data_IF_167420039789
#
_entry.id   IF_167420039789
#
_cell.length_a   1.000
_cell.length_b   1.000
_cell.length_c   1.000
_cell.angle_alpha   90.00
_cell.angle_beta   90.00
_cell.angle_gamma   90.00
#
_symmetry.space_group_name_H-M   'P 1'
#
loop_
_entity.id
_entity.type
_entity.pdbx_description
1 polymer ?
#
# COMPACT_ATOMS: atom_id res chain seq x y z
N UNK A 1 -10.45 9.28 -14.97
CA UNK A 1 -10.92 8.78 -13.78
C UNK A 1 -11.04 9.31 -12.88
N UNK A 2 -11.73 8.72 -11.74
CA UNK A 2 -11.95 9.88 -10.59
C UNK A 2 -10.72 8.96 -9.40
N UNK A 3 -10.22 9.88 -8.42
CA UNK A 3 -9.63 9.44 -7.38
C UNK A 3 -9.99 8.86 -6.74
N UNK A 4 -10.31 7.83 -6.19
CA UNK A 4 -10.69 7.31 -5.21
C UNK A 4 -10.21 6.81 -3.72
N UNK A 5 -8.65 6.79 -3.77
CA UNK A 5 -7.97 6.80 -2.62
C UNK A 5 -6.36 6.68 -3.13
N UNK A 6 -5.99 6.83 -1.94
CA UNK A 6 -4.69 7.00 -1.99
C UNK A 6 -3.89 5.61 -0.54
N UNK A 7 -3.04 4.71 -1.37
CA UNK A 7 -2.35 3.87 -0.72
C UNK A 7 -0.81 4.71 -0.31
N UNK A 8 0.11 4.59 0.77
CA UNK A 8 1.28 4.99 0.90
C UNK A 8 2.00 3.59 0.92
N UNK A 9 3.03 3.30 -0.05
CA UNK A 9 4.09 2.06 0.32
C UNK A 9 5.24 3.06 0.99
N UNK A 10 5.82 2.26 2.17
CA UNK A 10 6.75 2.76 2.77
C UNK A 10 7.79 1.47 3.03
N UNK A 11 8.88 1.28 3.83
CA UNK A 11 10.01 0.91 4.50
C UNK A 11 10.35 1.49 5.80
N UNK A 12 10.51 0.64 6.77
CA UNK A 12 10.41 0.62 8.45
C UNK A 12 11.66 1.85 8.74
N UNK A 13 12.39 2.08 7.49
CA UNK A 13 14.07 3.05 7.81
C UNK A 13 13.16 4.66 7.85
N UNK A 14 13.52 5.24 8.37
CA UNK A 14 13.20 6.61 8.95
C UNK A 14 12.86 7.94 7.64
N UNK A 15 14.28 7.21 6.85
CA UNK A 15 14.38 8.36 5.65
C UNK A 15 13.01 8.35 4.77
N UNK A 16 12.74 6.81 4.92
CA UNK A 16 11.71 6.09 4.12
C UNK A 16 10.17 6.70 4.53
N UNK A 17 9.99 6.83 6.14
CA UNK A 17 9.04 7.18 6.93
C UNK A 17 9.01 8.73 6.37
N UNK A 18 10.06 9.73 6.54
CA UNK A 18 9.83 11.07 5.98
C UNK A 18 8.96 11.48 4.99
N UNK A 19 9.41 10.45 4.26
CA UNK A 19 9.04 10.43 2.50
C UNK A 19 7.32 10.23 2.62
N UNK A 20 7.04 8.72 3.09
CA UNK A 20 5.77 8.66 3.61
C UNK A 20 4.75 9.75 4.19
N UNK A 21 5.51 10.42 5.03
CA UNK A 21 4.60 11.38 5.37
C UNK A 21 4.09 12.55 4.87
N UNK A 22 5.22 12.84 3.44
CA UNK A 22 4.88 13.84 2.53
C UNK A 22 3.93 13.15 1.54
N UNK A 23 3.32 12.26 1.52
CA UNK A 23 2.72 11.22 0.23
C UNK A 23 1.34 11.77 1.24
N UNK A 24 0.83 11.60 2.23
CA UNK A 24 0.27 11.40 3.58
C UNK A 24 -0.59 12.64 4.10
N UNK A 25 0.12 13.80 3.61
CA UNK A 25 0.48 15.45 3.79
C UNK A 25 -0.57 15.40 2.47
N UNK A 26 -0.14 14.99 1.08
CA UNK A 26 -0.53 15.52 -0.08
C UNK A 26 -2.01 14.94 0.19
N UNK A 27 -1.92 13.65 0.49
CA UNK A 27 -3.45 12.88 0.52
C UNK A 27 -4.68 13.90 1.17
N UNK A 28 -4.02 13.76 2.60
CA UNK A 28 -4.85 15.29 3.42
C UNK A 28 -5.62 16.37 2.37
N UNK A 29 -4.29 17.48 1.91
CA UNK A 29 -4.64 18.72 1.35
C UNK A 29 -4.91 18.51 0.14
N UNK A 30 -5.64 17.15 -0.68
CA UNK A 30 -6.27 17.22 -1.44
C UNK A 30 -7.76 16.29 -1.33
N UNK A 31 -7.92 16.15 0.28
CA UNK A 31 -9.00 15.65 0.61
C UNK A 31 -9.56 14.27 -0.11
N UNK A 32 -7.99 13.10 -0.40
CA UNK A 32 -7.83 11.89 -0.88
C UNK A 32 -8.24 11.22 0.00
N UNK A 33 -8.80 10.40 0.00
CA UNK A 33 -9.24 9.03 1.20
C UNK A 33 -8.22 8.23 1.42
N UNK A 34 -7.33 8.35 2.83
CA UNK A 34 -5.74 7.36 2.67
C UNK A 34 -6.92 5.88 3.57
N UNK A 35 -6.47 4.43 2.24
CA UNK A 35 -6.82 3.61 2.66
C UNK A 35 -5.77 2.70 3.76
N UNK A 36 -4.74 3.27 3.49
CA UNK A 36 -3.59 2.69 4.48
C UNK A 36 -1.91 2.73 3.85
N UNK A 37 -1.59 2.52 5.21
CA UNK A 37 0.39 2.40 4.68
C UNK A 37 0.77 0.87 4.73
N UNK A 38 1.01 0.41 3.41
CA UNK A 38 2.08 -0.83 2.86
C UNK A 38 3.07 -0.50 3.82
N UNK A 39 3.76 -1.35 4.46
CA UNK A 39 5.38 -1.57 5.01
C UNK A 39 5.50 -2.67 4.54
N UNK A 40 6.31 -2.22 3.43
CA UNK A 40 7.30 -3.40 2.66
C UNK A 40 8.79 -3.34 3.22
N UNK A 41 9.04 -4.80 3.07
CA UNK A 41 10.74 -4.84 4.04
C UNK A 41 10.27 -5.13 5.14
N UNK A 42 9.58 -4.82 6.04
CA UNK A 42 9.78 -5.35 7.32
C UNK A 42 9.93 -6.39 7.60
N UNK A 43 10.20 -7.75 7.29
CA UNK A 43 10.69 -9.09 7.61
C UNK A 43 11.37 -9.71 6.95
N UNK A 44 11.69 -10.31 7.19
CA UNK A 44 12.21 -11.53 6.00
C UNK A 44 11.83 -13.35 6.60
N UNK A 45 11.62 -13.90 5.19
CA UNK A 45 11.10 -15.08 5.30
C UNK A 45 12.02 -15.74 4.69
N UNK A 46 12.88 -16.84 5.63
CA UNK A 46 13.76 -17.70 5.55
C UNK A 46 13.58 -18.70 4.65
N UNK A 47 14.24 -19.28 3.15
CA UNK A 47 13.38 -20.63 2.82
C UNK A 47 13.66 -21.67 3.51
N UNK A 48 14.53 -21.60 4.59
CA UNK A 48 15.44 -22.84 4.50
C UNK A 48 14.77 -23.26 5.86
N UNK A 49 14.53 -22.44 6.68
CA UNK A 49 13.52 -22.69 8.00
C UNK A 49 12.08 -22.26 7.92
N UNK A 50 11.87 -21.70 7.11
CA UNK A 50 10.34 -20.99 7.04
C UNK A 50 10.00 -19.68 8.24
N UNK A 51 11.14 -19.51 8.88
CA UNK A 51 10.65 -18.81 10.09
C UNK A 51 11.00 -17.12 9.53
N UNK A 52 9.88 -16.26 9.95
CA UNK A 52 9.74 -15.30 9.99
C UNK A 52 10.74 -14.14 10.63
N UNK A 53 11.64 -13.48 10.08
CA UNK A 53 12.30 -12.42 11.14
C UNK A 53 11.82 -11.22 11.25
N UNK A 54 11.84 -10.08 12.18
CA UNK A 54 11.83 -8.78 12.14
C UNK A 54 13.21 -8.06 11.73
N UNK A 55 13.15 -7.26 10.78
CA UNK A 55 15.01 -6.63 10.47
C UNK A 55 15.14 -5.64 11.48
N UNK A 56 13.65 -4.56 11.19
CA UNK A 56 13.91 -2.81 12.34
C UNK A 56 13.47 -3.24 13.57
N UNK A 57 12.23 -4.51 13.95
CA UNK A 57 11.42 -3.87 14.86
C UNK A 57 10.16 -3.76 14.47
N UNK A 58 9.59 -3.50 15.64
CA UNK A 58 7.96 -3.28 15.23
C UNK A 58 6.92 -1.88 15.17
N UNK A 59 7.72 -1.05 15.75
CA UNK A 59 7.23 0.24 16.25
C UNK A 59 7.83 1.40 15.49
N UNK A 60 8.13 1.71 14.32
CA UNK A 60 8.21 2.82 13.44
C UNK A 60 7.61 3.11 13.06
N UNK A 61 6.52 2.71 12.79
CA UNK A 61 5.32 3.78 11.61
C UNK A 61 4.45 4.22 12.72
N UNK A 62 4.31 3.75 14.49
CA UNK A 62 3.38 4.34 15.33
C UNK A 62 2.66 5.75 15.12
N UNK A 63 3.97 6.63 14.95
CA UNK A 63 3.34 8.37 14.86
C UNK A 63 2.58 8.76 13.78
N UNK A 64 3.10 7.79 12.50
CA UNK A 64 2.40 7.90 11.41
C UNK A 64 0.87 8.17 11.34
N UNK A 65 0.84 6.80 11.69
CA UNK A 65 -0.89 6.41 11.86
C UNK A 65 -1.59 6.58 13.02
N UNK A 66 -1.14 7.37 13.86
CA UNK A 66 -1.88 8.73 15.04
C UNK A 66 -1.86 9.73 13.80
N UNK A 67 -0.88 10.44 13.73
CA UNK A 67 -0.93 11.53 12.64
C UNK A 67 -2.05 11.98 11.70
N UNK A 68 -1.81 10.86 11.01
CA UNK A 68 -2.98 10.39 10.05
C UNK A 68 -4.09 9.94 10.49
N UNK A 69 -4.78 9.75 11.58
CA UNK A 69 -5.62 8.44 11.67
C UNK A 69 -6.18 7.69 11.12
N UNK A 70 -4.59 6.74 10.22
CA UNK A 70 -4.70 5.75 9.23
C UNK A 70 -4.19 4.78 10.00
N UNK A 71 -3.89 3.42 8.96
CA UNK A 71 -3.47 2.08 9.33
C UNK A 71 -2.70 1.80 8.65
N UNK A 72 -2.53 0.17 9.14
CA UNK A 72 -1.69 -0.60 8.39
C UNK A 72 -2.21 -1.47 7.27
N UNK A 73 -2.26 -1.32 5.86
CA UNK A 73 -2.92 -2.01 5.32
C UNK A 73 -2.48 -3.33 5.10
N UNK A 74 -1.06 -3.43 4.89
CA UNK A 74 -0.32 -4.81 5.09
C UNK A 74 1.52 -4.90 5.39
N UNK A 75 2.03 -5.74 6.05
CA UNK A 75 3.42 -5.65 5.81
C UNK A 75 3.98 -6.85 5.05
N UNK A 76 4.45 -6.48 4.10
CA UNK A 76 5.59 -7.45 3.12
C UNK A 76 6.72 -7.50 3.50
N UNK A 77 6.56 -9.09 3.82
CA UNK A 77 8.43 -9.56 4.04
C UNK A 77 8.99 -9.48 2.78
N UNK A 78 10.73 -9.32 3.20
CA UNK A 78 11.58 -9.88 2.28
C UNK A 78 11.66 -11.17 1.84
N UNK A 79 10.55 -11.49 0.77
CA UNK A 79 10.99 -13.01 0.23
C UNK A 79 11.50 -12.90 -1.25
N UNK A 80 12.46 -13.74 -1.70
CA UNK A 80 13.06 -14.12 -3.11
C UNK A 80 12.40 -14.17 -3.75
N UNK A 81 11.16 -14.93 -3.93
CA UNK A 81 10.25 -15.83 -5.01
C UNK A 81 9.70 -14.05 -5.14
N UNK A 82 9.29 -12.87 -4.24
CA UNK A 82 8.55 -11.98 -5.14
C UNK A 82 9.28 -11.20 -6.14
N UNK A 83 10.99 -11.21 -5.45
CA UNK A 83 11.74 -10.67 -6.46
C UNK A 83 12.24 -11.05 -7.31
N UNK A 84 12.23 -12.78 -7.75
CA UNK A 84 12.65 -13.37 -8.90
C UNK A 84 11.59 -13.28 -10.24
N UNK A 85 10.08 -13.58 -9.30
CA UNK A 85 8.57 -13.51 -10.22
C UNK A 85 8.68 -11.55 -10.92
N UNK A 86 8.99 -10.84 -9.90
CA UNK A 86 9.08 -9.26 -10.51
C UNK A 86 9.78 -9.20 -11.45
N UNK A 87 11.08 -9.62 -12.08
CA UNK A 87 12.13 -9.61 -12.37
C UNK A 87 12.04 -10.51 -14.14
N UNK A 88 10.66 -11.57 -13.76
CA UNK A 88 10.14 -12.22 -14.49
C UNK A 88 8.92 -11.71 -15.19
N UNK A 89 8.48 -10.99 -14.92
CA UNK A 89 6.91 -10.62 -15.35
C UNK A 89 5.70 -11.22 -14.43
N UNK A 90 6.48 -12.30 -13.42
CA UNK A 90 5.29 -13.22 -12.91
C UNK A 90 4.98 -12.74 -11.69
N UNK A 91 3.90 -12.78 -11.46
CA UNK A 91 3.40 -12.12 -10.44
C UNK A 91 3.19 -13.10 -9.09
N UNK A 92 3.34 -13.13 -7.62
CA UNK A 92 3.75 -13.75 -6.73
C UNK A 92 2.42 -14.60 -6.61
N UNK A 93 1.61 -13.71 -6.47
CA UNK A 93 0.29 -14.26 -6.58
C UNK A 93 -0.67 -15.58 -7.86
N UNK A 94 0.38 -15.80 -8.81
CA UNK A 94 0.04 -16.27 -9.98
C UNK A 94 0.94 -17.64 -9.49
N UNK A 95 2.64 -17.13 -9.48
CA UNK A 95 3.35 -18.37 -9.82
C UNK A 95 3.90 -19.10 -8.41
N UNK A 96 3.24 -18.52 -7.07
CA UNK A 96 2.90 -19.03 -6.18
C UNK A 96 2.18 -18.94 -5.06
N UNK A 97 0.86 -19.06 -5.13
CA UNK A 97 -0.37 -18.47 -4.64
C UNK A 97 -0.18 -18.51 -3.19
N UNK A 98 0.59 -20.51 -2.25
CA UNK A 98 0.65 -20.53 -1.44
C UNK A 98 1.37 -19.63 -0.05
N UNK A 99 2.50 -18.44 -1.00
CA UNK A 99 3.52 -18.15 -0.55
C UNK A 99 3.03 -16.87 1.04
N UNK A 100 3.56 -16.45 1.82
CA UNK A 100 3.66 -15.38 2.82
C UNK A 100 2.72 -14.07 1.98
N UNK A 101 4.04 -13.83 1.18
CA UNK A 101 3.37 -12.76 -0.08
C UNK A 101 2.59 -12.49 -0.40
N UNK A 102 2.13 -13.88 -1.36
CA UNK A 102 1.10 -14.00 -1.81
C UNK A 102 -0.57 -13.57 -1.14
N UNK A 103 -0.67 -14.54 -0.18
CA UNK A 103 -1.96 -14.43 0.59
C UNK A 103 -1.75 -12.85 1.42
N UNK A 104 -0.76 -12.47 2.22
CA UNK A 104 -1.01 -10.38 2.57
C UNK A 104 -1.38 -9.89 1.28
N UNK A 105 -0.91 -10.33 -0.13
CA UNK A 105 -1.26 -9.65 -1.37
C UNK A 105 -3.13 -9.88 -1.42
N UNK A 106 -3.85 -10.80 -1.81
CA UNK A 106 -5.23 -11.28 -1.50
C UNK A 106 -5.87 -10.77 -0.40
N UNK A 107 -5.62 -10.52 0.61
CA UNK A 107 -5.88 -10.17 2.03
C UNK A 107 -6.27 -8.53 1.63
N UNK A 108 -4.65 -8.04 1.27
CA UNK A 108 -4.83 -6.41 0.91
C UNK A 108 -5.39 -6.09 0.10
N UNK A 109 -6.33 -6.72 -1.17
CA UNK A 109 -7.24 -6.30 -1.95
C UNK A 109 -8.37 -6.85 -1.39
N UNK A 110 -8.75 -7.86 -0.87
CA UNK A 110 -9.98 -7.57 -0.18
C UNK A 110 -10.21 -6.43 0.41
N UNK A 111 -9.34 -5.90 1.36
CA UNK A 111 -9.67 -4.59 2.69
C UNK A 111 -9.73 -3.72 1.82
N UNK A 112 -8.88 -3.70 0.73
CA UNK A 112 -8.67 -2.10 -0.02
C UNK A 112 -10.14 -2.28 -1.08
N UNK A 113 -10.72 -3.42 -1.33
CA UNK A 113 -12.03 -3.88 -1.79
C UNK A 113 -13.12 -3.11 -1.39
N UNK A 114 -13.15 -3.33 0.44
CA UNK A 114 -14.17 -3.03 0.89
C UNK A 114 -14.16 -1.44 1.22
N UNK A 115 -12.19 -1.09 1.43
CA UNK A 115 -12.66 0.07 1.76
C UNK A 115 -12.78 0.97 0.48
N UNK A 116 -12.83 0.71 -0.47
CA UNK A 116 -13.20 1.71 -1.21
C UNK A 116 -14.71 1.16 -2.00
N UNK A 117 -15.41 0.34 -1.51
CA UNK A 117 -16.95 0.58 -1.84
C UNK A 117 -17.51 1.16 -0.32
N UNK A 118 -16.81 1.29 0.49
CA UNK A 118 -17.00 2.02 1.67
C UNK A 118 -17.21 3.52 1.27
N UNK A 119 -15.72 4.12 0.58
CA UNK A 119 -15.62 5.73 -0.10
C UNK A 119 -16.76 5.68 -0.95
N UNK A 120 -17.36 4.95 -1.77
CA UNK A 120 -18.11 4.86 -2.84
C UNK A 120 -19.58 5.28 -2.59
N UNK A 121 -19.99 4.59 -1.43
CA UNK A 121 -21.25 4.62 -0.32
C UNK A 121 -21.47 5.78 0.00
N UNK A 122 -20.46 6.13 0.87
CA UNK A 122 -20.17 7.29 2.17
C UNK A 122 -20.22 8.52 0.86
N UNK A 123 -19.65 8.14 -0.44
CA UNK A 123 -18.72 9.83 -0.88
C UNK A 123 -17.78 10.81 -0.42
N UNK A 124 -17.14 9.84 0.44
CA UNK A 124 -15.68 10.23 1.09
C UNK A 124 -14.73 10.99 0.36
N UNK A 125 -14.81 10.37 -1.19
CA UNK A 125 -13.69 10.95 -2.12
C UNK A 125 -14.12 12.54 -2.34
N UNK A 126 -13.60 13.73 -2.40
CA UNK A 126 -14.14 15.19 -2.53
C UNK A 126 -13.17 15.89 -3.04
N UNK A 127 -12.43 15.39 -3.91
CA UNK A 127 -11.05 15.78 -4.92
C UNK A 127 -11.21 16.26 -6.64
N UNK A 128 -12.65 16.46 -6.78
CA UNK A 128 -13.14 16.58 -7.95
C UNK A 128 -12.18 18.38 -8.80
N UNK A 129 -11.54 18.92 -8.00
CA UNK A 129 -10.90 20.34 -8.49
C UNK A 129 -8.89 19.23 -8.94
N UNK A 130 -8.99 17.99 -8.31
CA UNK A 130 -7.75 18.12 -9.34
C UNK A 130 -7.94 16.72 -9.63
N UNK A 131 -9.07 16.16 -9.89
CA UNK A 131 -9.67 15.09 -11.43
C UNK A 131 -9.47 15.96 -12.71
N UNK A 132 -8.84 14.33 -13.66
CA UNK A 132 -8.40 15.13 -14.87
C UNK A 132 -10.05 15.27 -15.44
N UNK A 133 -10.42 16.64 -16.05
CA UNK A 133 -11.55 16.82 -16.75
C UNK A 133 -11.74 16.21 -17.88
N UNK A 134 -12.67 15.64 -18.64
CA UNK A 134 -13.03 14.62 -19.61
C UNK A 134 -12.48 15.65 -20.93
N UNK A 135 -12.67 16.69 -20.58
CA UNK A 135 -12.44 17.32 -21.90
C UNK A 135 -10.79 17.67 -23.30
N UNK A 136 -10.47 17.18 -22.78
CA UNK A 136 -9.43 16.97 -24.03
C UNK A 136 -8.51 15.21 -24.19
N UNK A 137 -9.24 14.45 -24.42
CA UNK A 137 -9.40 12.96 -24.74
C UNK A 137 -9.43 12.33 -26.26
N UNK A 138 -9.77 13.66 -26.92
CA UNK A 138 -10.17 13.05 -28.42
C UNK A 138 -9.72 14.52 -29.42
N UNK A 139 -8.20 14.99 -29.33
CA UNK A 139 -8.40 15.27 -30.95
C UNK A 139 -6.36 15.42 -30.81
N UNK A 140 -5.58 14.53 -31.46
CA UNK A 140 -4.84 14.39 -32.33
C UNK A 140 -4.45 13.42 -32.43
#
# INVERSE_FOLDING_TARGET
VPLSAGITVTTPQIVSLDDAKRSLDMFKKLHIPIAGIVENMGSFVCEHCKKESEIFGSNSMSGLLEAYRTQILAKLPLEPKVRLGGDRGEPIVISHPDSVSAKIFEKMAKDLSAFLDKVEREKLADNKDIQPTQTHAYSH
#
